data_IF_013907447584
#
_entry.id   IF_013907447584
#
_cell.length_a   1.000
_cell.length_b   1.000
_cell.length_c   1.000
_cell.angle_alpha   90.00
_cell.angle_beta   90.00
_cell.angle_gamma   90.00
#
_symmetry.space_group_name_H-M   'P 1'
#
loop_
_entity.id
_entity.type
_entity.pdbx_description
1 polymer ?
#
# COMPACT_ATOMS: atom_id res chain seq x y z
N UNK A 1 15.12 -16.05 2.61
CA UNK A 1 14.60 -16.77 1.34
C UNK A 1 14.50 -15.80 0.14
N UNK A 2 14.29 -16.89 -1.33
CA UNK A 2 13.75 -15.99 -2.22
C UNK A 2 12.49 -15.74 -1.82
N UNK A 3 11.92 -14.37 -2.45
CA UNK A 3 10.12 -14.39 -2.54
C UNK A 3 9.99 -13.34 -3.55
N UNK A 4 8.80 -13.02 -3.90
CA UNK A 4 8.12 -12.12 -4.99
C UNK A 4 6.53 -12.23 -4.80
N UNK A 5 6.51 -10.91 -4.93
CA UNK A 5 4.76 -10.74 -4.98
C UNK A 5 4.03 -10.12 -5.82
N UNK A 6 3.18 -10.46 -6.97
CA UNK A 6 2.84 -9.19 -7.62
C UNK A 6 1.44 -9.61 -8.26
N UNK A 7 1.10 -8.69 -8.69
CA UNK A 7 -0.44 -8.07 -9.23
C UNK A 7 -0.76 -6.71 -9.13
N UNK A 8 -1.84 -6.43 -8.64
CA UNK A 8 -2.65 -4.98 -8.48
C UNK A 8 -2.76 -4.38 -6.76
N UNK A 9 -3.06 -3.24 -6.59
CA UNK A 9 -3.18 -2.62 -5.43
C UNK A 9 -4.11 -0.99 -5.60
N UNK A 10 -5.22 -1.11 -4.62
CA UNK A 10 -5.72 0.26 -4.14
C UNK A 10 -5.04 0.67 -2.86
N UNK A 11 -4.60 2.18 -3.08
CA UNK A 11 -4.46 2.87 -1.96
C UNK A 11 -5.23 4.06 -1.82
N UNK A 12 -5.47 4.27 -0.45
CA UNK A 12 -6.32 5.71 -0.25
C UNK A 12 -5.72 6.23 1.52
N UNK A 13 -5.60 7.74 1.15
CA UNK A 13 -5.07 8.63 2.23
C UNK A 13 -5.46 9.54 2.31
N UNK A 14 -5.22 10.54 3.56
CA UNK A 14 -6.00 11.57 4.18
C UNK A 14 -5.36 12.67 3.20
N UNK A 15 -4.16 12.65 2.81
CA UNK A 15 -3.46 13.43 2.05
C UNK A 15 -4.72 14.22 0.86
N UNK A 16 -3.98 15.67 0.62
CA UNK A 16 -4.44 16.45 -0.29
C UNK A 16 -4.27 15.58 -1.45
N UNK A 17 -4.88 15.87 -2.82
CA UNK A 17 -4.50 14.58 -4.09
C UNK A 17 -3.38 15.03 -4.68
N UNK A 18 -2.39 15.94 -4.68
CA UNK A 18 -1.00 16.40 -4.25
C UNK A 18 -0.29 15.78 -3.80
N UNK A 19 -0.25 14.22 -3.12
CA UNK A 19 0.39 13.40 -2.55
C UNK A 19 1.82 13.98 -2.57
N UNK A 20 2.09 14.36 -1.35
CA UNK A 20 3.86 14.79 -1.05
C UNK A 20 4.83 13.65 -0.73
N UNK A 21 4.29 12.77 -0.58
CA UNK A 21 4.59 11.58 -0.14
C UNK A 21 5.44 10.67 -1.61
N UNK A 22 4.88 10.96 -2.79
CA UNK A 22 5.67 10.80 -4.16
C UNK A 22 6.96 11.19 -4.38
N UNK A 23 7.45 12.26 -3.66
CA UNK A 23 8.76 12.88 -3.75
C UNK A 23 9.54 13.39 -2.45
N UNK A 24 9.10 12.83 -1.39
CA UNK A 24 9.41 13.17 -0.06
C UNK A 24 9.25 14.57 0.95
N UNK A 25 7.93 14.93 -0.09
CA UNK A 25 7.66 16.05 0.49
C UNK A 25 7.24 15.74 2.16
N UNK A 26 6.83 16.56 2.69
CA UNK A 26 5.67 16.82 3.76
C UNK A 26 4.21 16.45 3.60
N UNK A 27 3.63 15.44 3.78
CA UNK A 27 2.42 15.06 3.95
C UNK A 27 1.77 16.12 4.30
N UNK A 28 0.34 16.46 3.27
CA UNK A 28 -0.36 17.29 4.13
C UNK A 28 -1.64 16.85 4.02
N UNK A 29 -3.08 17.01 4.42
CA UNK A 29 -3.81 16.96 4.15
C UNK A 29 -4.69 18.41 3.52
N UNK A 30 -6.27 18.28 3.56
CA UNK A 30 -7.19 19.37 2.83
C UNK A 30 -6.93 20.41 4.60
N UNK A 31 -6.73 19.80 5.55
CA UNK A 31 -7.03 20.82 6.81
C UNK A 31 -5.66 21.22 6.97
N UNK A 32 -4.74 21.00 6.54
CA UNK A 32 -2.91 21.14 6.88
C UNK A 32 -2.15 20.66 7.52
N UNK A 33 -2.80 19.56 8.25
CA UNK A 33 -1.97 18.53 9.24
C UNK A 33 -1.04 17.80 8.40
N UNK A 34 0.26 17.80 9.32
CA UNK A 34 1.55 17.24 8.65
C UNK A 34 1.60 15.56 8.71
N UNK A 35 0.71 15.02 8.00
CA UNK A 35 0.96 13.40 8.53
C UNK A 35 -0.14 12.98 7.75
N UNK A 36 0.61 12.01 7.31
CA UNK A 36 -0.25 10.72 6.37
C UNK A 36 -1.01 9.25 6.96
N UNK A 37 -2.26 9.60 7.50
CA UNK A 37 -2.65 8.51 7.06
C UNK A 37 -3.45 7.65 6.00
N UNK A 38 -2.99 6.17 5.86
CA UNK A 38 -3.45 5.92 4.46
C UNK A 38 -3.38 3.88 4.83
N UNK A 39 -4.03 3.54 3.47
CA UNK A 39 -3.97 2.22 3.54
C UNK A 39 -4.07 1.75 2.17
N UNK A 40 -3.35 0.93 1.96
CA UNK A 40 -3.55 -0.11 0.40
C UNK A 40 -3.89 -1.62 0.80
N UNK A 41 -4.84 -1.76 -0.20
CA UNK A 41 -5.36 -3.03 -0.33
C UNK A 41 -4.28 -3.82 -1.73
N UNK A 42 -3.90 -4.87 -1.39
CA UNK A 42 -2.88 -5.76 -2.83
C UNK A 42 -4.15 -6.85 -3.00
N UNK A 43 -4.32 -7.35 -4.14
CA UNK A 43 -4.34 -8.75 -4.34
C UNK A 43 -3.20 -9.07 -5.26
N UNK A 44 -2.72 -10.03 -4.61
CA UNK A 44 -1.50 -11.49 -5.37
C UNK A 44 -1.85 -11.98 -6.16
N UNK A 45 -1.49 -11.56 -7.68
CA UNK A 45 -1.94 -12.35 -8.68
C UNK A 45 -0.97 -13.96 -8.70
N UNK A 46 0.28 -13.12 -8.64
CA UNK A 46 1.50 -14.35 -8.60
C UNK A 46 2.50 -14.08 -7.15
N UNK A 47 2.80 -15.35 -6.65
CA UNK A 47 3.66 -14.93 -5.81
C UNK A 47 4.36 -15.73 -4.65
N UNK A 48 5.01 -16.03 -4.13
CA UNK A 48 5.77 -17.16 -3.31
C UNK A 48 6.92 -16.28 -2.16
N UNK A 49 7.19 -17.24 -0.80
CA UNK A 49 8.27 -17.06 -0.34
C UNK A 49 8.36 -18.57 0.04
N UNK A 50 10.20 -18.83 -0.70
CA UNK A 50 10.53 -20.21 -0.66
C UNK A 50 9.26 -21.01 -1.44
N UNK A 51 8.71 -22.08 -0.68
CA UNK A 51 8.06 -22.89 -1.11
C UNK A 51 6.61 -22.98 -0.76
N UNK A 52 6.39 -21.36 -0.13
CA UNK A 52 4.96 -21.29 0.36
C UNK A 52 4.36 -20.45 -0.74
N UNK A 53 2.82 -20.72 -1.28
CA UNK A 53 2.40 -20.21 -2.78
C UNK A 53 1.57 -18.92 -1.74
N UNK A 54 2.17 -17.74 -2.51
CA UNK A 54 1.32 -16.90 -2.13
C UNK A 54 -0.02 -15.88 -2.78
N UNK A 55 0.21 -17.01 -4.15
CA UNK A 55 -0.97 -16.58 -5.31
C UNK A 55 -2.41 -16.46 -4.84
N UNK A 56 -2.97 -15.69 -5.00
CA UNK A 56 -4.78 -15.45 -4.90
C UNK A 56 -4.79 -15.03 -3.19
N UNK A 57 -3.49 -14.46 -2.38
CA UNK A 57 -3.72 -14.03 -1.47
C UNK A 57 -4.12 -12.30 -1.53
N UNK A 58 -5.46 -11.92 -0.56
CA UNK A 58 -5.26 -10.73 -0.25
C UNK A 58 -4.92 -10.47 1.01
N UNK A 59 -4.12 -8.79 1.13
CA UNK A 59 -4.11 -8.26 1.92
C UNK A 59 -3.65 -6.64 2.16
N UNK A 60 -4.13 -5.85 3.07
CA UNK A 60 -4.39 -4.58 3.57
C UNK A 60 -3.14 -3.95 4.31
N UNK A 61 -2.28 -2.72 4.00
CA UNK A 61 -0.88 -2.75 4.43
C UNK A 61 -1.65 -1.17 5.19
N UNK A 62 -1.60 -1.09 6.84
CA UNK A 62 -2.25 0.27 7.10
C UNK A 62 -0.67 1.23 7.06
N UNK A 63 -0.51 2.58 6.85
CA UNK A 63 0.18 3.40 7.46
C UNK A 63 -0.38 4.70 8.13
N UNK A 64 0.34 5.24 9.41
CA UNK A 64 0.49 6.64 9.49
C UNK A 64 2.22 7.14 9.57
N UNK A 65 2.51 7.60 8.77
CA UNK A 65 3.67 8.43 8.32
C UNK A 65 3.81 10.06 9.28
N UNK A 66 4.07 10.18 10.38
CA UNK A 66 4.18 11.54 11.34
C UNK A 66 4.95 12.55 10.55
N UNK A 67 5.53 12.45 9.18
CA UNK A 67 6.47 13.32 8.88
C UNK A 67 6.78 13.08 6.95
N UNK A 68 7.70 13.53 6.34
CA UNK A 68 8.19 13.06 5.28
C UNK A 68 8.56 11.55 5.36
N UNK A 69 8.79 10.99 4.57
CA UNK A 69 8.95 9.31 4.42
C UNK A 69 10.29 8.91 4.81
N UNK A 70 11.16 9.49 4.29
CA UNK A 70 12.55 9.72 5.03
C UNK A 70 12.68 9.96 6.43
N UNK A 71 11.94 10.58 7.49
CA UNK A 71 11.91 10.90 8.47
C UNK A 71 11.66 9.79 9.06
N UNK A 72 11.22 8.93 8.95
CA UNK A 72 10.97 7.47 9.74
C UNK A 72 9.65 7.80 10.54
N UNK A 73 9.64 6.94 11.98
CA UNK A 73 9.02 6.71 12.72
C UNK A 73 7.72 6.39 12.31
N UNK A 74 7.46 5.50 11.22
CA UNK A 74 6.37 4.89 10.57
C UNK A 74 5.50 4.11 11.69
N UNK A 75 4.46 4.47 11.48
CA UNK A 75 3.38 2.97 12.33
C UNK A 75 3.16 2.08 10.74
N UNK A 76 2.89 1.09 11.04
CA UNK A 76 2.61 -0.33 10.33
C UNK A 76 2.20 -1.14 10.87
N UNK A 77 0.69 -1.57 10.16
CA UNK A 77 -0.22 -2.50 10.76
C UNK A 77 -0.47 -3.52 9.14
N UNK A 78 -0.92 -4.61 9.16
CA UNK A 78 -1.29 -5.52 8.65
C UNK A 78 -2.07 -6.22 8.54
N UNK A 79 -3.32 -6.19 7.58
CA UNK A 79 -4.23 -7.34 7.47
C UNK A 79 -4.39 -8.07 6.39
N UNK A 80 -4.36 -9.59 6.78
CA UNK A 80 -4.44 -10.67 5.75
C UNK A 80 -5.59 -10.84 5.64
N UNK A 81 -6.61 -11.65 4.46
CA UNK A 81 -7.86 -12.36 3.97
C UNK A 81 -7.73 -13.05 5.28
N UNK A 82 -8.63 -13.43 5.49
CA UNK A 82 -9.16 -14.82 6.29
C UNK A 82 -9.23 -15.95 5.64
N UNK A 83 -9.23 -15.88 4.00
CA UNK A 83 -9.53 -16.91 3.42
C UNK A 83 -8.41 -17.58 3.66
N UNK A 84 -7.02 -16.88 3.63
CA UNK A 84 -5.48 -16.89 3.73
C UNK A 84 -4.90 -18.27 4.93
N UNK A 85 -3.90 -19.11 4.72
CA UNK A 85 -3.52 -20.08 5.46
C UNK A 85 -2.81 -20.19 6.12
N UNK A 86 -2.57 -20.07 7.61
CA UNK A 86 -1.27 -19.88 8.71
C UNK A 86 -0.34 -19.88 7.73
N UNK A 87 0.45 -20.39 6.79
CA UNK A 87 1.53 -20.30 6.88
C UNK A 87 1.70 -19.39 5.57
N UNK A 88 0.66 -19.13 4.60
CA UNK A 88 0.49 -17.85 3.96
C UNK A 88 0.72 -16.69 4.59
N UNK A 89 0.03 -16.48 6.13
CA UNK A 89 -0.33 -14.96 6.70
C UNK A 89 1.22 -15.24 7.37
N UNK A 90 1.55 -16.31 7.78
CA UNK A 90 3.37 -16.22 8.60
C UNK A 90 4.46 -15.61 7.36
N UNK A 91 3.97 -15.87 6.17
CA UNK A 91 4.97 -15.61 5.18
C UNK A 91 4.59 -13.93 4.79
N UNK A 92 3.62 -13.74 4.48
CA UNK A 92 3.29 -12.33 3.96
C UNK A 92 3.78 -11.19 5.84
N UNK A 93 3.86 -11.95 7.07
CA UNK A 93 4.14 -10.87 7.73
C UNK A 93 5.44 -11.19 7.86
N UNK A 94 6.35 -12.23 7.97
CA UNK A 94 7.61 -12.18 7.36
C UNK A 94 8.13 -10.92 6.09
N UNK A 95 7.43 -10.82 5.05
CA UNK A 95 7.96 -10.24 3.89
C UNK A 95 7.75 -8.68 4.38
N UNK A 96 6.47 -8.37 4.87
CA UNK A 96 6.20 -6.66 5.05
C UNK A 96 6.99 -6.65 6.73
N UNK A 97 6.81 -7.21 7.21
CA UNK A 97 7.48 -6.72 8.02
C UNK A 97 9.48 -6.46 8.19
N UNK A 98 9.53 -6.73 6.72
CA UNK A 98 10.96 -6.43 6.12
C UNK A 98 12.45 -7.85 6.67
N UNK A 99 11.39 -8.42 6.92
CA UNK A 99 12.24 -9.37 7.79
C UNK A 99 13.34 -10.94 6.75
N UNK A 100 12.50 -10.23 5.39
CA UNK A 100 12.97 -11.06 4.37
C UNK A 100 13.58 -10.24 3.28
N UNK A 101 13.86 -9.38 3.80
CA UNK A 101 15.32 -8.56 3.37
C UNK A 101 13.80 -8.11 1.70
N UNK A 102 14.65 -7.37 0.52
CA UNK A 102 14.24 -6.70 -0.57
C UNK A 102 13.45 -5.18 -0.47
N UNK A 103 12.64 -4.87 -1.36
CA UNK A 103 11.59 -3.82 -0.78
C UNK A 103 11.12 -3.34 0.54
N UNK A 104 10.55 -4.13 1.29
CA UNK A 104 10.24 -4.67 2.50
C UNK A 104 11.02 -4.21 3.54
N UNK A 105 12.15 -5.17 3.77
CA UNK A 105 13.60 -5.13 3.84
C UNK A 105 14.01 -3.20 3.71
N UNK A 106 14.38 -2.49 2.42
CA UNK A 106 14.50 -1.86 3.00
C UNK A 106 13.38 -0.40 3.94
N UNK A 107 12.27 -0.40 3.10
CA UNK A 107 11.36 0.08 4.23
C UNK A 107 11.34 0.18 5.80
N UNK A 108 11.58 -1.32 5.94
CA UNK A 108 11.19 -1.66 7.31
C UNK A 108 12.44 -1.06 8.04
N UNK A 109 13.43 -0.04 7.45
CA UNK A 109 14.13 0.69 8.30
C UNK A 109 13.80 2.10 8.86
N UNK A 110 12.65 2.56 8.33
CA UNK A 110 11.40 3.76 8.44
C UNK A 110 10.49 3.30 9.29
N UNK A 111 10.38 2.09 9.68
CA UNK A 111 9.66 1.58 10.90
C UNK A 111 9.81 2.17 12.25
N UNK A 112 9.28 3.04 12.82
CA UNK A 112 8.99 2.98 14.62
C UNK A 112 8.58 2.25 15.15
N UNK A 113 7.16 1.60 14.81
CA UNK A 113 6.42 0.62 14.98
C UNK A 113 5.65 -0.22 14.02
N UNK A 114 5.70 -1.72 14.47
CA UNK A 114 4.87 -2.89 13.60
C UNK A 114 3.85 -2.77 14.35
N UNK A 115 2.48 -2.13 14.27
CA UNK A 115 1.10 -2.45 14.90
C UNK A 115 1.07 -4.33 14.75
N UNK A 116 1.47 -4.76 14.32
CA UNK A 116 0.78 -6.33 13.86
C UNK A 116 0.29 -6.87 12.83
N UNK A 117 -0.06 -8.28 12.76
CA UNK A 117 -0.80 -8.38 11.50
C UNK A 117 -2.27 -9.09 12.44
N UNK A 118 -3.61 -8.91 11.65
CA UNK A 118 -4.79 -8.97 12.10
C UNK A 118 -5.21 -10.33 10.80
N UNK A 119 -6.59 -10.99 11.04
CA UNK A 119 -7.01 -11.41 9.71
C UNK A 119 -8.58 -10.71 9.75
N UNK A 120 -9.02 -10.21 9.04
CA UNK A 120 -10.46 -10.38 8.35
C UNK A 120 -10.67 -10.03 7.14
N UNK A 121 -11.93 -9.94 6.24
CA UNK A 121 -12.04 -9.99 4.73
C UNK A 121 -11.18 -8.71 4.79
N UNK A 122 -10.57 -9.51 3.12
CA UNK A 122 -10.17 -8.24 2.27
C UNK A 122 -10.31 -8.01 1.15
N UNK A 123 -11.12 -7.04 0.78
CA UNK A 123 -11.24 -7.22 -0.82
C UNK A 123 -11.11 -6.60 -1.96
N UNK A 124 -10.72 -6.54 -2.92
CA UNK A 124 -10.44 -5.70 -4.14
C UNK A 124 -11.63 -5.53 -5.23
N UNK A 125 -12.43 -4.75 -5.63
CA UNK A 125 -13.26 -5.06 -6.91
C UNK A 125 -12.70 -4.73 -8.19
N UNK A 126 -12.87 -5.77 -9.13
CA UNK A 126 -12.84 -4.83 -10.31
C UNK A 126 -13.80 -4.16 -10.84
N UNK A 127 -13.94 -3.09 -12.06
CA UNK A 127 -14.98 -3.19 -12.84
C UNK A 127 -14.78 -0.93 -13.04
N UNK A 128 -15.84 -0.80 -12.76
CA UNK A 128 -15.89 0.72 -13.53
C UNK A 128 -15.55 2.14 -12.12
N UNK A 129 -16.20 1.42 -10.61
CA UNK A 129 -15.28 2.44 -9.44
C UNK A 129 -14.49 0.99 -8.87
N UNK A 130 -13.50 1.10 -8.79
CA UNK A 130 -12.26 0.41 -8.17
C UNK A 130 -12.72 0.71 -6.33
N UNK A 131 -12.73 -0.24 -5.63
CA UNK A 131 -13.31 -0.37 -4.05
C UNK A 131 -12.14 -1.09 -3.56
N UNK A 132 -11.86 -0.86 -2.21
CA UNK A 132 -11.05 -1.61 -1.41
C UNK A 132 -11.69 -1.59 -0.17
N UNK A 133 -12.18 -2.93 0.27
CA UNK A 133 -12.87 -3.25 1.59
C UNK A 133 -12.20 -4.06 2.56
N UNK A 134 -12.12 -3.43 3.75
CA UNK A 134 -12.14 -5.14 4.83
C UNK A 134 -12.57 -4.94 5.91
N UNK A 135 -12.97 -6.10 6.02
CA UNK A 135 -14.14 -6.07 7.21
C UNK A 135 -14.18 -5.47 8.65
N UNK A 136 -15.21 -4.41 8.38
CA UNK A 136 -15.60 -4.08 9.64
C UNK A 136 -14.82 -2.81 10.01
N UNK A 137 -13.50 -2.54 9.20
CA UNK A 137 -12.28 -1.77 9.09
C UNK A 137 -12.67 -0.58 8.33
N UNK A 138 -12.59 -0.74 6.78
CA UNK A 138 -12.34 0.19 5.64
C UNK A 138 -12.92 -0.22 4.62
N UNK A 139 -13.45 1.11 4.31
CA UNK A 139 -14.63 0.91 2.85
C UNK A 139 -14.16 1.89 2.27
N UNK A 140 -12.98 2.21 1.21
CA UNK A 140 -12.67 3.17 0.14
C UNK A 140 -13.36 3.02 -1.08
N UNK A 141 -13.91 4.15 -1.70
CA UNK A 141 -14.11 3.84 -3.04
C UNK A 141 -13.36 5.30 -4.33
N UNK A 142 -12.22 4.72 -4.87
CA UNK A 142 -11.63 5.57 -6.00
C UNK A 142 -12.30 6.02 -7.47
N UNK A 143 -11.96 7.31 -7.65
CA UNK A 143 -12.25 7.78 -8.95
C UNK A 143 -10.57 8.34 -9.69
N UNK A 144 -10.40 8.05 -11.12
CA UNK A 144 -8.86 8.17 -11.53
C UNK A 144 -9.53 9.62 -11.26
N UNK A 145 -8.14 10.57 -11.30
CA UNK A 145 -8.35 11.96 -11.95
C UNK A 145 -8.27 11.92 -13.61
N UNK A 146 -9.40 12.37 -14.17
CA UNK A 146 -8.87 12.42 -15.51
C UNK A 146 -7.90 13.42 -16.16
N UNK A 147 -7.25 12.94 -17.68
CA UNK A 147 -6.23 14.22 -18.54
C UNK A 147 -7.51 15.05 -19.67
N UNK A 148 -6.89 15.40 -20.51
CA UNK A 148 -7.69 15.76 -21.08
C UNK A 148 -8.08 15.20 -22.30
N UNK A 149 -7.53 13.64 -22.54
CA UNK A 149 -7.87 13.20 -23.49
C UNK A 149 -8.89 12.22 -23.06
N UNK A 150 -9.32 11.95 -21.63
CA UNK A 150 -9.88 11.18 -20.68
C UNK A 150 -9.12 10.13 -20.16
N UNK A 151 -8.23 9.94 -20.88
CA UNK A 151 -7.34 9.00 -19.58
C UNK A 151 -6.89 9.16 -18.32
N UNK A 152 -6.26 8.01 -17.61
CA UNK A 152 -6.40 8.65 -16.03
C UNK A 152 -5.20 8.92 -16.03
N UNK A 153 -4.90 10.50 -15.02
CA UNK A 153 -3.95 11.15 -14.55
C UNK A 153 -2.57 10.36 -14.01
N UNK A 154 -1.56 10.14 -14.64
CA UNK A 154 -0.61 9.25 -14.12
C UNK A 154 0.68 9.66 -13.33
N UNK A 155 1.26 9.52 -12.52
CA UNK A 155 2.60 9.47 -12.25
C UNK A 155 3.58 8.69 -12.32
N UNK A 156 4.97 8.90 -12.56
CA UNK A 156 5.89 8.16 -12.82
C UNK A 156 7.14 8.50 -12.14
N UNK A 157 8.20 7.61 -11.77
CA UNK A 157 9.72 7.65 -11.38
C UNK A 157 9.21 8.65 -9.90
N UNK A 158 8.38 7.75 -8.95
CA UNK A 158 7.77 8.25 -7.70
C UNK A 158 9.14 7.72 -7.18
N UNK A 159 9.60 8.63 -5.57
CA UNK A 159 10.82 8.01 -4.81
C UNK A 159 9.72 7.03 -4.21
N UNK A 160 9.03 7.63 -3.41
CA UNK A 160 7.91 6.45 -3.02
C UNK A 160 6.83 6.44 -3.44
N UNK A 161 6.18 5.37 -3.79
CA UNK A 161 5.07 4.57 -4.32
C UNK A 161 5.33 2.53 -5.00
N UNK A 162 3.97 2.43 -4.81
CA UNK A 162 3.62 0.94 -4.74
C UNK A 162 4.74 0.50 -6.20
N UNK A 163 4.00 1.27 -7.31
CA UNK A 163 4.39 0.91 -8.41
C UNK A 163 5.74 2.09 -9.35
N UNK A 164 6.34 1.91 -10.29
CA UNK A 164 6.93 2.79 -10.85
C UNK A 164 6.04 3.94 -12.08
N UNK A 165 4.80 3.49 -12.03
CA UNK A 165 4.20 4.26 -12.81
C UNK A 165 2.56 3.60 -12.22
N UNK A 166 2.01 5.03 -11.65
CA UNK A 166 0.42 4.60 -11.29
C UNK A 166 -0.39 5.74 -11.01
N UNK A 167 -1.56 5.49 -11.60
CA UNK A 167 -2.78 6.42 -11.56
C UNK A 167 -3.29 6.90 -10.38
N UNK A 168 -3.52 8.50 -10.45
CA UNK A 168 -4.03 9.11 -9.11
C UNK A 168 -5.13 9.67 -8.94
N UNK A 169 -5.87 9.90 -8.22
CA UNK A 169 -7.33 10.17 -8.02
C UNK A 169 -8.05 10.32 -6.53
N UNK A 170 -9.07 10.15 -6.81
CA UNK A 170 -9.37 11.00 -5.44
C UNK A 170 -10.65 9.55 -4.71
N UNK A 171 -10.27 9.43 -3.38
CA UNK A 171 -10.95 8.11 -2.61
C UNK A 171 -11.96 9.41 -1.79
N UNK A 172 -13.26 8.25 -1.59
CA UNK A 172 -13.88 8.63 -0.58
C UNK A 172 -14.39 7.12 0.39
N UNK A 173 -15.09 7.64 1.46
CA UNK A 173 -15.37 6.61 2.50
C UNK A 173 -14.62 6.79 4.01
N UNK A 174 -14.29 5.53 4.37
CA UNK A 174 -13.30 5.75 5.81
C UNK A 174 -12.69 4.54 6.23
N UNK A 175 -11.89 5.19 6.76
CA UNK A 175 -10.81 3.74 7.29
C UNK A 175 -10.77 3.70 8.86
N UNK A 176 -10.62 3.10 9.97
CA UNK A 176 -10.28 2.56 11.20
C UNK A 176 -9.94 1.13 11.76
N UNK A 177 -8.79 1.32 11.92
CA UNK A 177 -7.75 -0.17 12.13
C UNK A 177 -6.64 -0.16 12.58
N UNK A 178 -5.87 -0.43 13.78
CA UNK A 178 -5.04 -0.25 14.48
C UNK A 178 -4.86 0.91 15.58
N UNK A 179 -6.17 1.36 15.53
CA UNK A 179 -6.36 2.79 16.47
C UNK A 179 -6.04 3.98 15.27
N UNK A 180 -5.70 3.85 13.85
CA UNK A 180 -5.48 4.99 12.50
C UNK A 180 -6.87 4.97 12.72
N UNK A 181 -7.64 6.16 12.67
CA UNK A 181 -8.42 6.34 12.13
C UNK A 181 -8.80 7.79 11.05
N UNK A 182 -9.22 7.42 9.56
CA UNK A 182 -8.79 8.46 8.83
C UNK A 182 -10.66 8.58 7.63
N UNK A 183 -10.50 10.01 7.09
CA UNK A 183 -11.19 9.65 5.63
C UNK A 183 -10.25 10.19 4.60
N UNK A 184 -10.20 9.17 3.83
CA UNK A 184 -9.57 9.59 2.30
C UNK A 184 -9.47 10.46 1.92
N UNK A 185 -8.68 10.90 0.89
CA UNK A 185 -8.77 12.37 -0.09
C UNK A 185 -7.98 11.84 -0.94
N UNK A 186 -7.13 11.56 -1.12
CA UNK A 186 -6.38 11.06 -2.74
C UNK A 186 -6.39 8.96 -2.43
N UNK A 187 -6.17 9.02 -3.48
CA UNK A 187 -5.85 7.47 -3.83
C UNK A 187 -4.97 7.48 -4.82
N UNK A 188 -4.14 6.12 -4.95
CA UNK A 188 -3.48 5.54 -6.45
C UNK A 188 -4.06 4.05 -6.32
N UNK A 189 -3.69 3.51 -7.65
CA UNK A 189 -3.70 2.16 -7.99
C UNK A 189 -3.13 1.94 -9.70
N UNK A 190 -2.77 0.95 -9.11
CA UNK A 190 -1.61 0.14 -10.29
C UNK A 190 -1.58 -1.51 -9.93
N UNK A 191 -0.78 -2.19 -10.90
CA UNK A 191 -0.54 -2.88 -10.64
C UNK A 191 1.24 -2.93 -10.37
N UNK A 192 1.70 -3.88 -9.01
CA UNK A 192 3.09 -3.86 -8.37
C UNK A 192 3.79 -5.24 -8.77
N UNK A 193 4.97 -5.15 -8.50
CA UNK A 193 6.08 -5.97 -8.62
C UNK A 193 7.11 -5.71 -7.32
N UNK A 194 7.15 -6.94 -6.42
CA UNK A 194 7.76 -6.77 -5.45
C UNK A 194 8.85 -7.97 -5.35
N UNK A 195 10.10 -7.91 -4.92
CA UNK A 195 10.74 -9.08 -4.63
C UNK A 195 11.92 -8.90 -3.24
N UNK A 196 12.59 -10.03 -3.23
CA UNK A 196 14.02 -10.38 -2.03
C UNK A 196 15.16 -9.45 -3.18
N UNK A 197 14.86 -9.52 -4.45
CA UNK A 197 16.07 -9.04 -5.59
C UNK A 197 15.51 -7.99 -6.03
N UNK A 198 16.65 -6.75 -6.25
CA UNK A 198 17.03 -5.96 -6.70
C UNK A 198 16.38 -5.79 -8.46
N UNK A 199 15.34 -5.47 -9.12
CA UNK A 199 16.11 -5.90 -10.77
C UNK A 199 17.24 -5.20 -10.99
N UNK A 200 17.91 -6.08 -12.00
CA UNK A 200 19.44 -6.15 -12.59
C UNK A 200 19.37 -5.04 -13.14
N UNK A 201 19.71 -3.38 -12.62
CA UNK A 201 19.53 -2.38 -13.29
C UNK A 201 18.73 -1.23 -12.81
N UNK A 202 17.41 -1.87 -12.07
CA UNK A 202 16.64 -0.68 -11.41
C UNK A 202 17.28 0.48 -10.82
N UNK A 203 16.63 1.60 -11.19
CA UNK A 203 17.33 2.81 -10.82
C UNK A 203 17.05 2.79 -8.88
N UNK A 204 17.50 2.48 -8.09
CA UNK A 204 17.68 2.87 -6.44
C UNK A 204 17.05 4.07 -6.43
N UNK A 205 15.41 4.44 -6.79
CA UNK A 205 14.49 4.69 -5.79
C UNK A 205 14.48 4.35 -4.57
N UNK A 206 14.88 5.07 -3.11
CA UNK A 206 14.69 4.80 -2.16
C UNK A 206 13.23 5.70 -1.50
#
# INVERSE_FOLDING_TARGET
>A
MTWSISGNYLAGCSCAILCGCAVDAMPHDPQGREECLGCAAFHVADGHLGDVNLSGVDFAFYNHFPSNLTSGNWKVGIVVDEGASDEQVDALERILSGREGGAFGELSQFYGEFLGVERASVSLSDGEQLRLSVGGKTDLAFEPLRGPDGGPTTMKNAMFGFAPEFAVGRTTGSSSAFGLSFEPVYGEQSDFVFSSEAPEGAPAGR
#
